data_IF_570471395901
#
_entry.id   IF_570471395901
#
_cell.length_a   1.000
_cell.length_b   1.000
_cell.length_c   1.000
_cell.angle_alpha   90.00
_cell.angle_beta   90.00
_cell.angle_gamma   90.00
#
_symmetry.space_group_name_H-M   'P 1'
#
loop_
_entity.id
_entity.type
_entity.pdbx_description
1 polymer ?
#
# COMPACT_ATOMS: atom_id res chain seq x y z
N UNK A 1 17.71 0.05 6.00
CA UNK A 1 17.39 1.39 5.51
C UNK A 1 16.15 0.88 4.97
N UNK A 2 14.60 1.11 5.49
CA UNK A 2 13.34 1.20 4.37
C UNK A 2 13.31 2.44 3.77
N UNK A 3 12.48 1.72 2.35
CA UNK A 3 11.92 2.83 1.93
C UNK A 3 10.54 2.50 2.19
N UNK A 4 9.98 4.14 2.67
CA UNK A 4 8.60 4.65 3.45
C UNK A 4 7.83 4.97 1.53
N UNK A 5 6.40 4.05 1.90
CA UNK A 5 5.77 3.98 0.86
C UNK A 5 4.25 4.85 0.80
N UNK A 6 3.83 5.59 0.40
CA UNK A 6 2.75 6.34 0.50
C UNK A 6 1.66 5.58 -0.51
N UNK A 7 0.47 4.99 -0.53
CA UNK A 7 0.06 4.42 -1.36
C UNK A 7 -1.80 5.60 -1.91
N UNK A 8 -2.07 5.97 -3.05
CA UNK A 8 -3.02 6.30 -3.39
C UNK A 8 -3.83 5.90 -4.62
N UNK A 9 -5.32 5.41 -3.36
CA UNK A 9 -6.26 4.40 -4.63
C UNK A 9 -6.33 3.27 -4.00
N UNK A 10 -6.78 2.70 -2.85
CA UNK A 10 -7.70 1.47 -2.23
C UNK A 10 -8.25 0.34 -2.72
N UNK A 11 -8.50 0.80 -4.34
CA UNK A 11 -9.31 -0.09 -4.66
C UNK A 11 -8.87 -1.68 -4.82
N UNK A 12 -10.09 -2.33 -5.74
CA UNK A 12 -10.09 -3.83 -5.74
C UNK A 12 -8.31 -3.78 -6.02
N UNK A 13 -7.32 -3.45 -7.07
CA UNK A 13 -6.10 -4.16 -7.35
C UNK A 13 -5.31 -3.93 -6.05
N UNK A 14 -5.41 -2.72 -5.66
CA UNK A 14 -5.01 -2.44 -4.21
C UNK A 14 -4.85 -3.24 -3.31
N UNK A 15 -6.07 -3.49 -2.38
CA UNK A 15 -6.14 -4.33 -2.02
C UNK A 15 -5.98 -5.82 -2.06
N UNK A 16 -6.62 -6.05 -3.01
CA UNK A 16 -5.92 -7.82 -3.30
C UNK A 16 -4.77 -7.98 -4.26
N UNK A 17 -4.24 -7.39 -4.74
CA UNK A 17 -2.79 -7.48 -5.29
C UNK A 17 -1.68 -6.80 -4.29
N UNK A 18 -1.29 -5.58 -4.29
CA UNK A 18 -0.30 -4.15 -4.43
C UNK A 18 0.38 -4.29 -3.01
N UNK A 19 -1.19 -4.47 -2.14
CA UNK A 19 -0.53 -3.95 -0.39
C UNK A 19 0.03 -5.53 -0.49
N UNK A 20 -0.89 -7.05 -0.40
CA UNK A 20 -0.38 -7.90 -0.33
C UNK A 20 1.23 -8.40 -0.50
N UNK A 21 1.46 -7.96 -1.67
CA UNK A 21 2.71 -7.55 -2.78
C UNK A 21 3.62 -6.94 -2.01
N UNK A 22 3.27 -6.55 -1.42
CA UNK A 22 4.27 -5.22 -0.86
C UNK A 22 4.93 -5.39 0.61
N UNK A 23 4.02 -5.93 1.08
CA UNK A 23 3.92 -6.41 2.58
C UNK A 23 5.07 -7.68 2.88
N UNK A 24 5.60 -8.58 1.61
CA UNK A 24 6.09 -9.20 1.39
C UNK A 24 7.44 -9.20 0.64
N UNK A 25 7.61 -7.53 0.68
CA UNK A 25 8.83 -7.01 0.40
C UNK A 25 10.19 -6.50 0.97
N UNK A 26 10.46 -7.27 1.64
CA UNK A 26 11.63 -7.13 2.51
C UNK A 26 12.56 -5.40 2.51
N UNK A 27 12.36 -4.21 3.38
CA UNK A 27 13.17 -3.26 2.75
C UNK A 27 12.04 -2.08 2.43
N UNK A 28 10.29 -2.09 2.47
CA UNK A 28 9.46 -1.37 2.00
C UNK A 28 8.39 -1.49 3.43
N UNK A 29 7.97 -0.06 3.69
CA UNK A 29 7.53 0.29 4.67
C UNK A 29 6.31 1.13 4.30
N UNK A 30 5.11 0.55 4.03
CA UNK A 30 3.61 1.44 3.74
C UNK A 30 3.35 2.07 5.20
N UNK A 31 3.79 3.35 4.83
CA UNK A 31 3.51 4.37 5.66
C UNK A 31 2.01 5.67 5.65
N UNK A 32 1.53 5.41 4.40
CA UNK A 32 0.30 6.09 4.06
C UNK A 32 -0.38 5.19 3.59
N UNK A 33 -2.01 5.68 3.60
CA UNK A 33 -2.96 5.32 2.44
C UNK A 33 -3.81 6.39 2.36
N UNK A 34 -4.79 6.63 0.72
CA UNK A 34 -5.27 7.51 0.68
C UNK A 34 -6.15 6.92 -0.72
N UNK A 35 -7.66 6.92 -0.49
CA UNK A 35 -8.33 6.82 -1.13
C UNK A 35 -9.72 7.87 -0.79
N UNK A 36 -10.24 8.59 -1.67
CA UNK A 36 -11.84 9.29 -1.86
C UNK A 36 -13.15 8.59 -0.77
N UNK A 37 -12.92 6.94 -1.27
CA UNK A 37 -13.94 6.51 -0.21
C UNK A 37 -12.88 6.29 1.27
N UNK A 38 -13.86 6.72 2.16
CA UNK A 38 -13.25 6.77 3.56
C UNK A 38 -13.43 5.18 4.38
N UNK A 39 -14.22 4.44 3.63
CA UNK A 39 -14.43 3.19 4.39
C UNK A 39 -13.46 2.16 4.16
#
# INVERSE_FOLDING_TARGET
>A
MKLRLGIIGCGRATTMFHLKAVEEVEGIEVVAVADRDPN
#
